data_IF_571231008405
#
_entry.id   IF_571231008405
#
_cell.length_a   1.000
_cell.length_b   1.000
_cell.length_c   1.000
_cell.angle_alpha   90.00
_cell.angle_beta   90.00
_cell.angle_gamma   90.00
#
_symmetry.space_group_name_H-M   'P 1'
#
loop_
_entity.id
_entity.type
_entity.pdbx_description
1 polymer ?
#
# COMPACT_ATOMS: atom_id res chain seq x y z
N UNK A 1 -8.64 -0.90 7.67
CA UNK A 1 -7.38 -1.05 8.16
C UNK A 1 -6.52 -2.11 7.61
N UNK A 2 -5.20 -1.77 7.29
CA UNK A 2 -4.60 -3.15 6.33
C UNK A 2 -2.94 -3.94 7.42
N UNK A 3 -3.00 -4.95 6.89
CA UNK A 3 -1.44 -5.49 7.22
C UNK A 3 -0.78 -4.99 5.99
N UNK A 4 0.68 -4.97 6.64
CA UNK A 4 1.27 -4.53 5.14
C UNK A 4 2.78 -5.72 5.28
N UNK A 5 2.60 -6.78 5.12
CA UNK A 5 3.71 -7.80 5.23
C UNK A 5 5.16 -7.51 4.02
N UNK A 6 6.39 -7.22 4.06
CA UNK A 6 7.54 -6.84 3.64
C UNK A 6 8.21 -8.17 4.05
N UNK A 7 8.62 -8.99 2.63
CA UNK A 7 9.13 -9.60 2.29
C UNK A 7 10.76 -9.61 2.26
N UNK A 8 10.50 -8.10 1.87
CA UNK A 8 11.95 -7.60 1.43
C UNK A 8 12.57 -6.21 0.35
N UNK A 9 13.18 -5.55 0.28
CA UNK A 9 13.51 -4.53 -0.27
C UNK A 9 14.70 -4.36 -1.14
N UNK A 10 14.60 -4.46 -2.66
CA UNK A 10 15.59 -4.07 -3.31
C UNK A 10 16.66 -3.00 -3.57
N UNK A 11 17.87 -2.59 -2.93
CA UNK A 11 18.70 -1.38 -3.14
C UNK A 11 19.62 -1.47 -3.64
N UNK A 12 19.47 -0.42 -5.07
CA UNK A 12 20.32 0.05 -6.32
C UNK A 12 20.95 0.97 -5.87
N UNK A 13 21.94 1.42 -5.60
CA UNK A 13 22.94 2.53 -5.61
C UNK A 13 22.49 3.44 -4.25
N UNK A 14 21.83 2.35 -3.52
CA UNK A 14 21.90 2.86 -1.98
C UNK A 14 20.03 3.71 -1.41
N UNK A 15 19.72 3.53 -3.14
CA UNK A 15 17.98 3.76 -3.19
C UNK A 15 17.65 2.31 -3.40
N UNK A 16 15.84 2.59 -2.82
CA UNK A 16 14.91 1.34 -2.32
C UNK A 16 14.20 1.54 -3.88
N UNK A 17 14.62 0.21 -4.98
CA UNK A 17 14.24 0.65 -5.94
C UNK A 17 12.64 0.02 -6.34
N UNK A 18 12.96 -1.21 -5.39
CA UNK A 18 11.37 -2.21 -5.63
C UNK A 18 11.61 -2.86 -3.95
N UNK A 19 9.99 -3.05 -3.54
CA UNK A 19 10.12 -4.07 -2.82
C UNK A 19 8.34 -4.89 -3.09
N UNK A 20 9.11 -5.98 -2.15
CA UNK A 20 8.20 -7.51 -2.26
C UNK A 20 7.31 -7.59 -1.23
N UNK A 21 5.94 -6.38 -1.68
CA UNK A 21 5.21 -6.40 -0.11
C UNK A 21 3.71 -6.76 -0.56
N UNK A 22 2.86 -7.53 0.10
CA UNK A 22 1.74 -8.20 0.55
C UNK A 22 0.54 -6.73 1.28
N UNK A 23 -0.36 -6.81 0.60
CA UNK A 23 -1.15 -5.71 1.74
C UNK A 23 -2.50 -6.81 2.49
N UNK A 24 -3.05 -6.80 3.52
CA UNK A 24 -3.66 -7.30 3.73
C UNK A 24 -4.79 -6.61 4.45
N UNK A 25 -6.20 -6.82 3.34
CA UNK A 25 -7.81 -5.56 4.25
C UNK A 25 -7.94 -6.22 5.91
N UNK A 26 -7.38 -5.84 6.99
CA UNK A 26 -7.95 -6.30 8.23
C UNK A 26 -9.34 -6.21 8.48
N UNK A 27 -10.23 -5.84 7.70
CA UNK A 27 -12.03 -5.52 7.73
C UNK A 27 -12.68 -6.89 7.64
N UNK A 28 -12.37 -8.37 8.24
CA UNK A 28 -12.60 -9.46 7.69
C UNK A 28 -13.45 -9.47 9.50
N UNK A 29 -14.31 -10.81 8.90
CA UNK A 29 -15.11 -11.21 10.02
C UNK A 29 -14.93 -11.44 10.99
N UNK A 30 -15.59 -11.36 12.47
CA UNK A 30 -14.65 -12.42 13.61
C UNK A 30 -14.41 -13.46 13.65
N UNK A 31 -13.76 -14.07 13.78
CA UNK A 31 -13.41 -15.57 13.99
C UNK A 31 -12.60 -16.44 12.65
N UNK A 32 -12.77 -15.71 11.39
CA UNK A 32 -12.15 -15.99 10.23
C UNK A 32 -10.43 -15.59 10.27
N UNK A 33 -9.78 -16.55 9.15
CA UNK A 33 -8.39 -16.57 9.17
C UNK A 33 -8.27 -15.14 7.91
N UNK A 34 -7.52 -14.38 7.93
CA UNK A 34 -7.37 -13.76 7.03
C UNK A 34 -6.48 -14.45 5.98
N UNK A 35 -6.70 -14.80 4.49
CA UNK A 35 -6.15 -14.73 3.70
C UNK A 35 -5.30 -13.72 3.03
N UNK A 36 -4.16 -13.45 2.67
CA UNK A 36 -3.71 -12.59 1.97
C UNK A 36 -3.79 -13.12 0.39
N UNK A 37 -4.45 -12.97 -0.39
CA UNK A 37 -4.84 -13.23 -1.42
C UNK A 37 -4.31 -12.25 -2.58
N UNK A 38 -3.75 -11.63 -2.57
CA UNK A 38 -3.16 -10.77 -3.21
C UNK A 38 -1.42 -11.35 -3.36
N UNK A 39 -1.10 -11.88 -4.88
CA UNK A 39 -0.04 -12.37 -4.66
C UNK A 39 1.52 -11.73 -4.42
N UNK A 40 1.95 -11.48 -3.93
CA UNK A 40 3.65 -10.84 -4.23
C UNK A 40 3.29 -9.50 -5.76
N UNK A 41 3.40 -8.34 -5.25
CA UNK A 41 3.78 -7.63 -5.69
C UNK A 41 4.78 -6.88 -6.01
N UNK A 42 5.62 -7.05 -7.03
CA UNK A 42 6.76 -6.04 -7.06
C UNK A 42 6.02 -4.82 -7.19
N UNK A 43 6.08 -4.07 -5.99
CA UNK A 43 5.88 -2.57 -5.77
C UNK A 43 7.18 -1.71 -6.02
N UNK A 44 7.24 -0.66 -7.19
CA UNK A 44 8.10 0.38 -6.97
C UNK A 44 8.11 1.20 -6.33
N UNK A 45 8.96 1.60 -5.86
CA UNK A 45 9.68 2.81 -4.86
C UNK A 45 9.76 3.89 -5.44
N UNK A 46 9.04 5.17 -5.60
CA UNK A 46 9.04 6.85 -5.96
C UNK A 46 9.38 7.48 -4.59
N UNK A 47 10.81 8.15 -5.39
CA UNK A 47 10.77 9.28 -4.87
C UNK A 47 10.05 10.18 -4.48
N UNK A 48 8.90 10.81 -4.63
CA UNK A 48 8.29 11.92 -5.20
C UNK A 48 7.26 12.75 -4.11
N UNK A 49 7.76 12.57 -3.38
CA UNK A 49 7.83 13.57 -2.09
C UNK A 49 7.83 14.75 -2.08
N UNK A 50 6.90 15.68 -2.46
CA UNK A 50 6.88 17.27 -2.68
C UNK A 50 7.67 17.18 -1.19
N UNK A 51 8.85 16.89 -0.79
CA UNK A 51 9.03 17.74 1.03
C UNK A 51 8.93 19.15 1.49
N UNK A 52 8.25 20.06 0.74
CA UNK A 52 8.40 21.43 0.85
C UNK A 52 6.73 21.00 1.83
N UNK A 53 5.52 20.63 1.41
CA UNK A 53 4.58 20.52 1.79
C UNK A 53 3.91 19.45 2.58
N UNK A 54 5.46 18.78 3.22
CA UNK A 54 5.43 17.90 4.51
C UNK A 54 5.76 18.10 5.87
N UNK A 55 4.93 18.27 7.03
CA UNK A 55 5.94 18.14 8.33
C UNK A 55 6.04 17.17 8.89
N UNK A 56 7.17 16.18 8.72
CA UNK A 56 7.01 14.81 9.56
C UNK A 56 7.19 14.54 10.51
N UNK A 57 7.76 15.92 11.12
CA UNK A 57 8.60 16.23 12.34
C UNK A 57 6.98 16.41 13.41
N UNK A 58 5.86 16.92 12.41
CA UNK A 58 4.31 16.33 13.21
C UNK A 58 3.49 15.89 12.70
N UNK A 59 4.03 14.62 12.11
CA UNK A 59 3.33 13.89 11.66
C UNK A 59 2.21 14.45 10.39
N UNK A 60 2.48 15.65 9.89
CA UNK A 60 1.74 16.09 8.92
C UNK A 60 2.25 16.41 7.42
N UNK A 61 1.49 15.63 6.55
CA UNK A 61 1.75 15.37 4.49
C UNK A 61 0.48 16.22 4.17
N UNK A 62 0.67 16.68 3.09
CA UNK A 62 -0.89 17.06 1.94
C UNK A 62 -0.63 15.80 0.64
N UNK A 63 -2.06 15.56 0.94
CA UNK A 63 -2.63 14.04 0.36
C UNK A 63 -2.60 14.83 -1.21
N UNK A 64 -1.88 14.58 -2.39
CA UNK A 64 -2.03 14.97 -3.46
C UNK A 64 -2.21 13.89 -4.32
N UNK A 65 -2.45 14.89 -5.56
CA UNK A 65 -2.86 13.76 -6.16
C UNK A 65 -1.63 13.15 -7.66
N UNK A 66 -1.28 11.90 -7.60
CA UNK A 66 -0.23 11.62 -8.01
C UNK A 66 -0.41 11.10 -9.37
N UNK A 67 1.04 11.12 -10.50
CA UNK A 67 0.55 10.80 -11.47
C UNK A 67 0.21 9.14 -12.02
N UNK A 68 -1.21 8.90 -12.82
CA UNK A 68 -1.16 7.59 -13.05
C UNK A 68 -0.37 6.53 -13.64
N UNK A 69 -0.07 5.48 -13.25
CA UNK A 69 0.57 4.26 -13.45
C UNK A 69 0.33 2.88 -13.43
N UNK A 70 0.42 2.04 -14.02
CA UNK A 70 0.03 1.09 -14.21
C UNK A 70 0.37 -0.55 -13.35
N UNK A 71 0.97 0.11 -12.00
CA UNK A 71 1.51 -1.06 -10.86
C UNK A 71 0.76 -0.59 -9.51
N UNK A 72 1.00 -1.27 -8.84
CA UNK A 72 0.94 -0.85 -7.37
C UNK A 72 2.47 0.20 -6.86
N UNK A 73 2.64 0.96 -6.15
CA UNK A 73 3.72 1.23 -5.89
C UNK A 73 3.58 2.38 -4.13
N UNK A 74 4.85 2.50 -3.75
CA UNK A 74 5.46 3.18 -2.58
C UNK A 74 5.61 4.73 -2.99
N UNK A 75 5.49 5.10 -2.19
CA UNK A 75 5.68 6.94 -2.30
C UNK A 75 6.51 6.90 -0.88
N UNK A 76 7.42 7.31 -1.27
CA UNK A 76 8.64 7.56 -0.02
C UNK A 76 7.64 9.11 0.87
N UNK A 77 6.97 9.56 1.95
CA UNK A 77 6.93 11.02 2.87
C UNK A 77 8.48 10.71 3.31
N UNK A 78 8.66 10.12 4.10
CA UNK A 78 10.29 10.04 4.71
C UNK A 78 10.97 8.64 4.23
N UNK A 79 11.97 9.49 4.05
CA UNK A 79 13.06 7.61 4.06
C UNK A 79 14.55 7.53 5.30
N UNK A 80 14.23 7.49 5.82
CA UNK A 80 15.33 7.57 7.18
C UNK A 80 15.23 6.76 8.09
N UNK A 81 15.88 5.85 8.33
CA UNK A 81 15.46 4.67 9.37
C UNK A 81 15.72 5.72 10.75
N UNK A 82 16.42 6.42 10.83
CA UNK A 82 16.46 7.82 12.56
C UNK A 82 14.94 7.75 13.12
N UNK A 83 14.19 8.69 11.81
CA UNK A 83 13.19 9.30 11.83
C UNK A 83 11.81 8.17 11.81
N UNK A 84 11.87 6.99 11.26
CA UNK A 84 11.16 6.28 10.72
C UNK A 84 11.05 6.75 8.80
N UNK A 85 10.46 5.16 8.08
CA UNK A 85 10.00 5.07 6.95
C UNK A 85 8.55 5.29 6.90
N UNK A 86 8.24 6.92 6.80
CA UNK A 86 6.80 6.91 6.06
C UNK A 86 6.60 6.70 4.87
N UNK A 87 5.45 5.78 4.22
CA UNK A 87 5.19 5.92 2.78
C UNK A 87 3.76 5.48 2.34
N UNK A 88 3.13 6.26 1.46
CA UNK A 88 2.22 6.05 0.84
C UNK A 88 1.71 4.73 0.12
N UNK A 89 1.23 3.69 0.58
CA UNK A 89 0.98 2.57 -0.31
C UNK A 89 0.12 2.42 -1.44
N UNK A 90 0.31 2.89 -2.47
CA UNK A 90 -0.74 2.79 -3.56
C UNK A 90 -1.16 1.20 -4.45
N UNK A 91 -2.47 0.83 -3.71
CA UNK A 91 -2.76 -0.29 -4.14
C UNK A 91 -3.96 -0.39 -5.50
N UNK A 92 -3.41 -0.93 -6.33
CA UNK A 92 -4.04 -0.89 -7.95
C UNK A 92 -4.20 -2.68 -7.92
N UNK A 93 -5.63 -2.79 -7.99
CA UNK A 93 -6.13 -3.73 -8.63
C UNK A 93 -6.88 -3.68 -10.09
N UNK A 94 -6.50 -4.18 -11.10
CA UNK A 94 -7.01 -4.44 -12.33
C UNK A 94 -6.43 -2.83 -12.87
N UNK A 95 -6.59 -2.84 -14.46
CA UNK A 95 -6.18 -2.18 -15.45
C UNK A 95 -6.43 -0.45 -14.89
N UNK A 96 -7.08 -0.30 -14.15
CA UNK A 96 -7.26 1.48 -13.99
C UNK A 96 -7.05 2.57 -13.55
N UNK A 97 -6.97 3.19 -14.62
CA UNK A 97 -6.39 4.78 -14.62
C UNK A 97 -6.03 5.04 -13.01
N UNK A 98 -6.28 4.81 -11.60
CA UNK A 98 -6.07 5.41 -10.79
C UNK A 98 -6.02 4.46 -9.56
N UNK A 99 -5.29 4.10 -8.37
CA UNK A 99 -5.62 3.62 -7.57
C UNK A 99 -6.44 2.84 -6.80
N UNK A 100 -6.76 1.72 -6.92
CA UNK A 100 -7.99 1.32 -6.33
C UNK A 100 -8.55 1.52 -4.71
N UNK A 101 -6.93 1.71 -3.66
CA UNK A 101 -7.10 2.13 -2.35
C UNK A 101 -5.76 2.37 -2.38
N UNK A 102 -5.69 3.60 -1.05
CA UNK A 102 -4.07 3.98 -0.56
C UNK A 102 -4.15 4.35 0.67
N UNK A 103 -3.15 3.45 1.05
CA UNK A 103 -2.83 3.72 2.31
C UNK A 103 -1.75 4.04 2.91
N UNK A 104 -2.01 4.81 4.32
CA UNK A 104 -0.69 5.21 4.80
C UNK A 104 0.35 4.34 6.15
N UNK A 105 1.44 3.75 5.59
CA UNK A 105 2.58 3.25 6.05
C UNK A 105 3.49 3.65 6.76
N UNK A 106 4.36 2.79 7.89
CA UNK A 106 5.10 3.14 8.43
C UNK A 106 5.98 2.25 8.58
N UNK A 107 7.52 2.25 8.50
CA UNK A 107 8.73 1.36 9.46
C UNK A 107 9.29 2.08 10.05
N UNK A 108 10.14 1.43 10.97
CA UNK A 108 10.80 1.81 12.42
C UNK A 108 12.85 2.25 11.12
N UNK A 109 12.22 0.44 10.52
CA UNK A 109 13.57 0.29 9.53
C UNK A 109 13.35 -0.51 8.12
N UNK A 110 13.79 -0.54 7.48
CA UNK A 110 13.50 -0.75 5.75
C UNK A 110 12.96 -2.70 6.01
N UNK A 111 14.02 -2.93 6.91
CA UNK A 111 14.22 -4.40 7.44
C UNK A 111 12.99 -5.09 7.69
N UNK A 112 11.98 -4.01 8.37
CA UNK A 112 10.84 -4.32 9.05
C UNK A 112 10.01 -5.52 8.54
N UNK A 113 9.60 -6.24 9.17
CA UNK A 113 8.83 -7.59 8.04
C UNK A 113 6.97 -6.89 8.37
N UNK A 114 6.73 -6.38 8.89
CA UNK A 114 5.16 -6.05 9.21
C UNK A 114 4.85 -4.71 9.57
N UNK A 115 4.10 -3.92 8.89
CA UNK A 115 3.47 -2.74 9.62
C UNK A 115 1.75 -2.68 9.70
N UNK A 116 0.92 -2.11 10.40
CA UNK A 116 -0.23 -1.50 10.14
C UNK A 116 -0.64 -0.46 9.66
N UNK A 117 -0.96 -0.43 8.35
CA UNK A 117 -1.28 1.12 7.53
C UNK A 117 -2.95 1.19 8.16
N UNK A 118 -3.23 2.44 7.79
CA UNK A 118 -4.45 2.84 7.48
C UNK A 118 -4.77 3.44 6.16
N UNK A 119 -6.18 3.06 5.67
CA UNK A 119 -6.39 3.69 4.84
C UNK A 119 -6.74 5.20 4.54
N UNK A 120 -6.87 5.83 3.77
CA UNK A 120 -6.34 7.34 3.73
C UNK A 120 -7.91 7.42 2.09
N UNK A 121 -8.87 7.82 2.69
CA UNK A 121 -10.71 8.37 2.42
C UNK A 121 -10.01 9.29 1.24
N UNK A 122 -10.43 8.89 -0.25
CA UNK A 122 -10.32 9.56 -1.47
C UNK A 122 -10.75 11.14 -1.44
N UNK A 123 -11.84 11.53 -0.72
CA UNK A 123 -12.31 12.10 -0.01
C UNK A 123 -11.33 13.81 0.55
N UNK A 124 -10.29 12.98 0.63
CA UNK A 124 -8.85 13.56 1.59
C UNK A 124 -7.86 14.70 0.58
N UNK A 125 -8.25 14.14 -0.77
CA UNK A 125 -7.34 14.69 -1.75
C UNK A 125 -7.55 16.14 -1.72
N UNK A 126 -6.16 16.77 -2.61
CA UNK A 126 -5.81 17.70 -1.84
C UNK A 126 -5.76 18.37 -0.90
N UNK A 127 -5.67 17.55 0.65
CA UNK A 127 -5.58 18.09 1.86
C UNK A 127 -4.44 18.10 2.66
N UNK A 128 -4.18 19.00 3.17
CA UNK A 128 -3.51 18.62 4.75
C UNK A 128 -3.92 17.47 5.73
N UNK A 129 -3.56 16.36 5.95
CA UNK A 129 -3.81 15.02 6.88
C UNK A 129 -2.45 15.15 7.87
N UNK A 130 -3.02 14.86 9.09
CA UNK A 130 -2.31 14.60 10.51
C UNK A 130 -2.51 12.95 10.60
N UNK A 131 -2.02 12.75 10.92
CA UNK A 131 -2.07 11.07 11.63
C UNK A 131 -1.32 10.75 13.27
N UNK A 132 -1.36 9.99 13.46
CA UNK A 132 -0.82 9.30 14.63
C UNK A 132 -0.03 8.17 14.36
N UNK A 133 1.59 7.85 14.85
CA UNK A 133 2.29 6.83 14.37
C UNK A 133 3.16 6.09 15.80
N UNK A 134 2.67 4.92 15.78
CA UNK A 134 3.33 4.18 16.66
C UNK A 134 4.52 3.16 16.20
N UNK A 135 5.55 3.00 16.83
CA UNK A 135 6.56 1.64 16.99
C UNK A 135 6.67 0.88 18.43
N UNK A 136 6.15 -0.18 18.01
CA UNK A 136 6.42 -1.72 19.06
C UNK A 136 7.80 -2.31 19.06
N UNK A 137 8.51 -2.18 19.86
CA UNK A 137 10.35 -2.76 20.08
C UNK A 137 9.99 -3.99 21.31
N UNK A 138 10.43 -4.64 20.81
CA UNK A 138 11.21 -5.58 22.07
C UNK A 138 12.10 -5.03 23.02
N UNK A 139 12.14 -5.34 24.48
CA UNK A 139 13.12 -4.49 24.73
C UNK A 139 14.60 -5.03 25.46
N UNK A 140 15.35 -5.88 24.22
CA UNK A 140 16.41 -5.97 23.90
C UNK A 140 17.20 -5.30 22.71
N UNK A 141 16.58 -4.16 21.96
CA UNK A 141 17.27 -3.52 21.10
C UNK A 141 18.17 -2.34 21.99
N UNK A 142 19.03 -1.52 21.16
CA UNK A 142 19.51 -0.79 21.44
C UNK A 142 18.97 0.80 21.17
N UNK A 143 18.65 1.20 23.09
CA UNK A 143 16.98 2.74 22.63
C UNK A 143 18.09 3.90 22.49
N UNK A 144 19.20 4.09 22.73
CA UNK A 144 19.83 5.35 22.58
C UNK A 144 19.76 6.44 21.84
N UNK A 145 19.21 5.75 20.15
CA UNK A 145 18.73 6.47 18.88
C UNK A 145 17.28 6.53 18.81
N UNK A 146 16.64 6.23 19.77
CA UNK A 146 14.90 6.05 19.76
C UNK A 146 14.51 7.41 20.19
N UNK A 147 15.15 7.92 21.64
CA UNK A 147 14.53 8.87 22.14
C UNK A 147 14.42 10.43 21.56
N UNK A 148 14.56 10.04 19.91
CA UNK A 148 15.00 11.32 19.46
C UNK A 148 13.43 12.08 18.57
N UNK A 149 12.74 11.58 18.28
CA UNK A 149 11.45 11.58 17.31
C UNK A 149 10.59 12.70 18.87
N UNK A 150 11.20 14.02 18.88
CA UNK A 150 10.31 15.05 18.97
C UNK A 150 8.74 15.09 18.62
N UNK A 151 7.91 14.24 18.34
CA UNK A 151 7.05 14.36 17.45
C UNK A 151 5.86 13.89 18.96
N UNK A 152 5.20 15.10 19.12
CA UNK A 152 3.84 14.48 20.08
C UNK A 152 2.81 13.47 19.44
N UNK A 153 2.93 13.24 18.13
CA UNK A 153 2.04 12.35 17.60
C UNK A 153 2.85 10.76 17.40
N UNK A 154 3.77 11.02 17.87
CA UNK A 154 4.49 9.66 17.60
C UNK A 154 4.84 9.03 18.93
N UNK A 155 4.38 7.44 19.45
CA UNK A 155 4.76 6.86 20.65
C UNK A 155 5.62 5.80 20.32
N UNK A 156 6.87 5.36 20.83
CA UNK A 156 7.21 4.22 21.36
C UNK A 156 7.07 3.41 22.47
N UNK A 157 6.85 2.24 22.03
CA UNK A 157 6.14 1.22 23.12
C UNK A 157 7.20 0.07 23.36
N UNK A 158 8.41 0.19 24.03
CA UNK A 158 8.90 -0.81 24.70
C UNK A 158 7.86 -2.19 25.05
N UNK A 159 8.00 -3.05 24.30
CA UNK A 159 6.87 -4.21 24.91
C UNK A 159 7.53 -5.27 25.57
N UNK A 160 7.33 -6.45 26.53
CA UNK A 160 7.94 -7.38 26.62
C UNK A 160 7.25 -8.60 26.05
N UNK A 161 7.14 -9.57 24.62
CA UNK A 161 6.39 -10.23 23.89
C UNK A 161 6.50 -11.44 24.42
N UNK A 162 5.38 -11.56 24.13
CA UNK A 162 4.94 -13.08 24.92
C UNK A 162 5.50 -14.21 24.63
N UNK A 163 6.36 -15.43 24.85
CA UNK A 163 6.85 -16.71 24.46
C UNK A 163 5.60 -17.30 23.70
N UNK A 164 4.76 -17.34 22.48
CA UNK A 164 4.05 -18.14 22.05
C UNK A 164 4.90 -19.44 21.09
N UNK A 165 4.14 -20.45 21.43
CA UNK A 165 4.11 -21.38 20.74
C UNK A 165 2.76 -21.73 20.02
N UNK A 166 3.50 -21.71 18.40
CA UNK A 166 1.65 -22.31 17.80
C UNK A 166 1.65 -23.75 17.53
N UNK A 167 0.61 -24.37 17.09
CA UNK A 167 0.24 -25.47 16.68
C UNK A 167 -1.05 -25.27 15.82
N UNK A 168 -1.92 -26.84 15.93
CA UNK A 168 -2.71 -27.40 15.01
C UNK A 168 -3.71 -27.99 15.57
N UNK A 169 -4.62 -27.63 15.62
CA UNK A 169 -5.37 -28.88 16.58
C UNK A 169 -6.47 -29.99 14.98
N UNK A 170 -6.93 -30.47 15.48
CA UNK A 170 -7.68 -31.65 14.46
C UNK A 170 -9.35 -30.77 13.56
N UNK A 171 -9.24 -31.11 12.45
CA UNK A 171 -10.06 -30.44 11.43
C UNK A 171 -11.69 -30.98 11.83
N UNK A 172 -12.25 -29.78 12.38
CA UNK A 172 -13.96 -30.50 12.27
C UNK A 172 -14.70 -30.07 11.47
N UNK A 173 -15.67 -31.60 10.67
CA UNK A 173 -16.26 -31.03 9.48
C UNK A 173 -17.80 -30.00 10.24
N UNK A 174 -18.20 -29.28 10.02
CA UNK A 174 -19.30 -28.16 10.03
C UNK A 174 -20.13 -28.86 8.71
N UNK A 175 -21.24 -29.89 9.08
CA UNK A 175 -22.49 -29.71 7.95
C UNK A 175 -23.16 -28.28 8.18
N UNK A 176 -22.95 -27.86 7.50
CA UNK A 176 -24.59 -26.64 7.41
C UNK A 176 -25.40 -27.08 6.60
N UNK A 177 -26.47 -26.88 6.28
CA UNK A 177 -27.86 -26.82 5.40
C UNK A 177 -27.62 -27.38 4.09
N UNK A 178 -26.22 -26.81 3.55
CA UNK A 178 -26.27 -26.88 2.26
C UNK A 178 -24.79 -26.65 1.89
N UNK A 179 -23.89 -26.52 2.47
CA UNK A 179 -22.33 -26.67 2.83
C UNK A 179 -21.88 -27.68 3.72
N UNK A 180 -20.68 -28.28 3.21
CA UNK A 180 -19.82 -29.11 4.49
C UNK A 180 -18.47 -28.39 4.38
N UNK A 181 -18.03 -27.90 5.33
CA UNK A 181 -16.67 -27.36 5.81
C UNK A 181 -15.94 -27.92 6.31
N UNK A 182 -15.05 -28.14 6.61
CA UNK A 182 -13.86 -28.49 7.37
C UNK A 182 -12.72 -27.82 7.97
N UNK A 183 -13.07 -26.59 9.05
CA UNK A 183 -12.09 -25.85 8.96
C UNK A 183 -11.34 -26.42 10.47
N UNK A 184 -10.18 -26.17 10.27
CA UNK A 184 -9.03 -26.59 10.98
C UNK A 184 -8.61 -25.28 12.42
N UNK A 185 -8.51 -25.62 13.28
CA UNK A 185 -8.16 -24.84 14.55
C UNK A 185 -7.18 -24.80 14.57
N UNK A 186 -6.28 -23.70 14.73
CA UNK A 186 -5.23 -22.64 15.29
C UNK A 186 -5.00 -22.59 16.69
N UNK A 187 -4.28 -22.74 17.56
CA UNK A 187 -4.00 -22.64 18.95
C UNK A 187 -2.47 -21.58 18.86
N UNK A 188 -2.46 -21.24 19.75
CA UNK A 188 -1.16 -20.52 20.58
C UNK A 188 -1.01 -21.22 22.31
N UNK A 189 0.18 -21.24 22.41
CA UNK A 189 0.23 -21.36 23.65
C UNK A 189 1.22 -20.83 24.27
N UNK A 190 1.08 -20.64 25.57
CA UNK A 190 2.18 -19.90 26.59
C UNK A 190 2.57 -20.60 27.55
N UNK A 191 3.91 -20.59 28.09
CA UNK A 191 4.04 -21.20 29.02
C UNK A 191 3.62 -20.36 30.43
N UNK A 192 3.17 -20.74 31.62
CA UNK A 192 2.89 -19.63 32.58
C UNK A 192 2.94 -20.70 33.51
N UNK A 193 3.97 -19.84 34.16
CA UNK A 193 4.57 -21.32 35.74
C UNK A 193 4.75 -22.46 35.73
N UNK A 194 4.85 -23.27 34.38
CA UNK A 194 5.02 -24.22 34.36
C UNK A 194 4.08 -25.14 33.61
N UNK A 195 2.67 -24.46 33.56
CA UNK A 195 1.66 -24.77 32.49
C UNK A 195 1.37 -24.07 31.36
N UNK A 196 1.07 -24.80 30.68
CA UNK A 196 1.00 -24.92 29.21
C UNK A 196 -0.50 -23.96 28.85
N UNK A 197 -0.70 -23.01 28.93
CA UNK A 197 -1.67 -21.99 28.65
C UNK A 197 -2.31 -22.06 27.10
N UNK A 198 -3.44 -22.35 26.46
CA UNK A 198 -3.26 -22.53 25.11
C UNK A 198 -4.58 -21.70 24.95
N UNK A 199 -4.67 -20.73 23.77
CA UNK A 199 -5.98 -20.18 23.44
C UNK A 199 -5.90 -20.33 21.94
N UNK A 200 -7.09 -20.36 21.26
CA UNK A 200 -7.01 -20.26 19.57
C UNK A 200 -6.88 -19.09 19.03
N UNK A 201 -5.97 -19.20 18.29
CA UNK A 201 -5.64 -18.22 16.97
C UNK A 201 -6.73 -17.28 16.34
N UNK A 202 -7.92 -17.79 16.29
CA UNK A 202 -8.79 -16.67 15.32
C UNK A 202 -9.80 -15.91 16.43
N UNK A 203 -9.84 -16.58 17.94
CA UNK A 203 -10.52 -15.37 18.77
C UNK A 203 -10.00 -14.71 19.51
N UNK A 204 -8.52 -14.85 19.71
CA UNK A 204 -8.08 -13.94 20.74
C UNK A 204 -7.33 -12.64 20.19
N UNK A 205 -7.29 -12.61 18.38
CA UNK A 205 -6.34 -11.89 17.44
C UNK A 205 -6.84 -11.82 16.33
N UNK A 206 -6.01 -12.21 14.88
CA UNK A 206 -6.20 -12.41 13.58
C UNK A 206 -4.93 -13.37 13.47
N UNK A 207 -5.03 -14.88 12.71
CA UNK A 207 -4.26 -15.47 12.41
C UNK A 207 -4.41 -14.74 10.43
N UNK A 208 -3.32 -14.87 10.15
CA UNK A 208 -2.91 -14.01 8.53
C UNK A 208 -2.33 -15.05 7.91
N UNK A 209 -2.24 -15.81 6.65
CA UNK A 209 -1.60 -16.65 5.98
C UNK A 209 -0.96 -15.90 4.89
N UNK A 210 0.60 -15.49 5.01
CA UNK A 210 1.60 -14.90 4.46
C UNK A 210 1.68 -15.50 2.91
N UNK A 211 1.61 -16.73 2.98
CA UNK A 211 1.62 -17.41 1.86
C UNK A 211 1.12 -17.88 0.45
N UNK A 212 1.64 -17.60 -0.55
CA UNK A 212 0.89 -17.88 -1.85
C UNK A 212 0.13 -19.34 -1.82
N UNK A 213 -1.03 -18.76 -2.50
CA UNK A 213 -2.27 -20.10 -2.62
C UNK A 213 -1.80 -21.29 -3.44
N UNK A 214 -0.48 -21.84 -3.95
CA UNK A 214 -0.22 -22.46 -4.99
C UNK A 214 0.11 -23.79 -4.21
N UNK A 215 0.87 -23.26 -2.80
CA UNK A 215 1.99 -24.82 -2.23
C UNK A 215 0.90 -25.73 -1.25
N UNK A 216 0.82 -26.66 -2.13
CA UNK A 216 -0.61 -27.93 -1.28
C UNK A 216 -0.37 -28.70 0.21
N UNK A 217 1.25 -28.36 0.50
CA UNK A 217 1.77 -28.46 1.83
C UNK A 217 1.31 -27.52 2.99
N UNK A 218 0.80 -27.72 3.65
CA UNK A 218 0.43 -26.79 4.84
C UNK A 218 1.87 -26.91 5.20
N UNK A 219 2.87 -27.76 5.40
CA UNK A 219 4.07 -27.94 6.15
C UNK A 219 5.25 -26.59 5.25
N UNK A 220 5.54 -26.13 6.46
CA UNK A 220 6.83 -24.52 6.48
C UNK A 220 5.53 -23.73 6.08
N UNK A 221 4.20 -23.46 6.15
CA UNK A 221 3.65 -22.59 5.83
C UNK A 221 3.66 -21.50 6.78
N UNK A 222 3.67 -20.07 6.57
CA UNK A 222 4.06 -18.73 7.92
C UNK A 222 2.39 -18.13 8.01
N UNK A 223 2.72 -18.14 9.29
CA UNK A 223 1.16 -17.76 9.94
C UNK A 223 1.84 -16.11 10.45
N UNK A 224 1.35 -15.19 10.35
CA UNK A 224 0.81 -13.80 11.01
C UNK A 224 0.06 -13.58 12.14
N UNK A 225 0.62 -13.72 13.10
CA UNK A 225 -0.84 -13.31 14.40
C UNK A 225 -0.50 -11.89 15.02
N UNK A 226 -1.38 -11.30 14.93
CA UNK A 226 -2.43 -10.04 15.23
C UNK A 226 -3.01 -10.34 16.55
N UNK A 227 -2.50 -10.26 18.06
CA UNK A 227 -3.16 -10.00 18.83
C UNK A 227 -4.30 -9.14 18.69
N UNK A 228 -5.77 -9.36 19.26
CA UNK A 228 -6.67 -8.48 19.41
C UNK A 228 -6.69 -6.73 19.83
N UNK A 229 -5.26 -6.26 21.14
CA UNK A 229 -5.43 -4.90 21.11
C UNK A 229 -4.32 -4.37 19.74
N UNK A 230 -3.82 -5.33 18.86
CA UNK A 230 -3.31 -4.53 17.66
C UNK A 230 -4.31 -4.10 16.80
N UNK A 231 -5.45 -4.71 16.80
CA UNK A 231 -6.38 -4.15 16.04
C UNK A 231 -7.74 -2.97 16.48
N UNK A 232 -7.59 -2.82 17.80
CA UNK A 232 -8.17 -2.06 18.72
C UNK A 232 -7.82 -0.37 17.78
N UNK A 233 -8.60 0.79 17.67
CA UNK A 233 -8.22 2.29 17.36
C UNK A 233 -7.66 2.74 18.09
N UNK A 234 -8.13 2.51 19.72
CA UNK A 234 -7.04 3.02 20.58
C UNK A 234 -5.57 3.68 20.58
N UNK A 235 -5.53 4.88 21.31
CA UNK A 235 -4.09 5.37 21.40
C UNK A 235 -2.89 4.98 22.18
N UNK A 236 -3.54 3.63 22.63
CA UNK A 236 -1.96 2.87 23.86
C UNK A 236 -2.41 2.03 22.60
N UNK A 237 -1.26 2.33 21.64
CA UNK A 237 -0.92 0.92 20.23
C UNK A 237 0.06 0.15 21.20
N UNK A 238 -0.53 -1.34 21.47
CA UNK A 238 0.30 -2.25 22.13
C UNK A 238 0.14 -3.47 21.54
N UNK A 239 1.25 -3.81 20.88
CA UNK A 239 0.75 -5.18 20.00
C UNK A 239 2.05 -6.01 19.93
N UNK A 240 2.15 -7.19 20.66
CA UNK A 240 2.64 -8.19 20.59
C UNK A 240 2.78 -9.29 19.66
N UNK A 241 3.31 -8.75 18.35
CA UNK A 241 2.65 -9.53 16.69
C UNK A 241 3.68 -10.17 17.14
N UNK A 242 3.46 -12.07 16.16
CA UNK A 242 3.96 -12.67 15.77
C UNK A 242 4.11 -13.56 14.42
N UNK A 243 5.49 -13.69 14.27
CA UNK A 243 5.42 -14.87 12.95
C UNK A 243 5.53 -16.01 13.09
N UNK A 244 4.46 -16.97 12.75
CA UNK A 244 4.59 -18.42 13.32
C UNK A 244 4.70 -19.24 12.03
N UNK A 245 5.28 -20.54 12.07
CA UNK A 245 5.38 -21.49 11.32
C UNK A 245 4.96 -22.58 11.61
N UNK A 246 3.96 -23.42 10.91
CA UNK A 246 3.80 -24.58 10.94
C UNK A 246 4.74 -25.86 10.25
N UNK A 247 5.03 -26.87 11.23
CA UNK A 247 5.82 -27.87 11.14
C UNK A 247 5.19 -29.31 10.90
N UNK A 248 4.23 -29.81 11.71
CA UNK A 248 3.51 -31.18 11.28
C UNK A 248 2.12 -30.84 12.22
N UNK A 249 1.47 -31.91 12.29
CA UNK A 249 0.27 -31.94 13.47
C UNK A 249 0.74 -32.72 14.58
N UNK A 250 -0.24 -31.88 15.41
CA UNK A 250 0.70 -31.90 17.16
C UNK A 250 2.26 -31.48 17.74
N UNK A 251 2.63 -30.83 16.84
CA UNK A 251 3.81 -30.49 17.14
C UNK A 251 3.56 -28.64 17.45
N UNK A 252 4.20 -28.53 18.45
CA UNK A 252 3.81 -26.82 19.24
C UNK A 252 5.30 -26.40 18.37
N UNK A 253 5.47 -25.08 17.96
CA UNK A 253 6.71 -24.26 17.23
C UNK A 253 6.56 -23.15 17.57
N UNK A 254 7.89 -22.71 18.67
CA UNK A 254 8.32 -21.43 18.80
C UNK A 254 8.17 -20.34 17.89
N UNK A 255 7.01 -19.43 17.93
CA UNK A 255 6.84 -17.95 17.20
C UNK A 255 8.19 -17.47 17.07
N UNK A 256 8.39 -16.53 16.02
CA UNK A 256 9.28 -15.03 15.73
C UNK A 256 8.86 -14.30 16.63
N UNK A 257 8.93 -12.90 17.53
CA UNK A 257 8.84 -11.96 17.97
C UNK A 257 9.05 -11.17 16.58
N UNK A 258 7.71 -10.11 16.54
CA UNK A 258 7.59 -8.89 15.41
C UNK A 258 7.75 -7.88 15.29
N UNK A 259 8.70 -7.11 15.78
CA UNK A 259 8.48 -5.65 16.01
C UNK A 259 7.44 -5.04 14.52
N UNK A 260 6.47 -4.00 15.14
CA UNK A 260 5.40 -3.96 14.27
C UNK A 260 5.14 -2.12 14.54
N UNK A 261 5.43 -1.54 13.75
CA UNK A 261 4.93 -0.12 13.43
C UNK A 261 3.35 -0.02 13.00
N UNK A 262 2.68 0.96 13.75
CA UNK A 262 1.22 1.34 12.73
C UNK A 262 1.21 3.02 13.01
N UNK A 263 0.21 3.07 11.72
CA UNK A 263 -0.56 4.28 11.69
C UNK A 263 -1.94 4.59 12.03
N UNK A 264 -2.35 5.66 12.56
CA UNK A 264 -3.75 5.62 13.31
C UNK A 264 -4.06 6.98 12.98
N UNK A 265 -5.85 7.35 13.15
CA UNK A 265 -6.13 8.41 12.87
C UNK A 265 -5.83 9.42 11.93
N UNK A 266 -5.57 8.74 10.71
CA UNK A 266 -5.91 10.37 9.68
C UNK A 266 -7.07 10.91 9.53
N UNK A 267 -6.30 12.05 9.63
CA UNK A 267 -7.83 13.22 9.41
C UNK A 267 -6.98 14.16 9.12
N UNK A 268 -7.87 15.07 8.48
CA UNK A 268 -7.39 16.48 7.78
C UNK A 268 -7.24 17.16 8.76
N UNK A 269 -6.30 18.09 8.91
CA UNK A 269 -5.73 18.74 9.76
C UNK A 269 -6.53 20.26 10.06
N UNK A 270 -6.84 20.40 11.16
CA UNK A 270 -7.67 21.31 11.37
C UNK A 270 -6.74 22.77 11.75
N UNK A 271 -6.50 23.24 9.98
CA UNK A 271 -5.29 24.63 9.93
C UNK A 271 -4.89 24.75 8.47
N UNK A 272 -5.58 25.57 7.93
CA UNK A 272 -5.06 25.72 6.42
C UNK A 272 -6.12 25.28 5.69
N UNK A 273 -7.42 25.60 5.25
CA UNK A 273 -8.08 25.60 4.12
C UNK A 273 -7.24 26.16 3.15
N UNK A 274 -6.10 25.44 2.67
CA UNK A 274 -5.17 25.92 1.23
C UNK A 274 -6.09 25.87 0.22
N UNK A 275 -7.03 27.18 -0.57
CA UNK A 275 -7.52 26.53 -2.11
C UNK A 275 -6.75 25.40 -2.56
N UNK A 276 -8.00 24.47 -2.89
CA UNK A 276 -7.53 23.37 -3.62
C UNK A 276 -6.89 23.94 -4.76
N UNK A 277 -5.60 23.25 -5.15
CA UNK A 277 -4.68 24.29 -6.03
C UNK A 277 -5.94 24.37 -7.30
N UNK A 278 -5.40 25.87 -7.48
CA UNK A 278 -6.45 26.15 -9.12
C UNK A 278 -6.21 25.91 -10.34
N UNK A 279 -4.44 25.40 -10.17
CA UNK A 279 -4.15 24.64 -11.38
C UNK A 279 -2.71 24.06 -11.32
N UNK A 280 -3.55 22.46 -10.86
CA UNK A 280 -2.52 21.21 -11.21
C UNK A 280 -3.37 21.28 -12.88
N UNK A 281 -2.42 21.30 -14.00
CA UNK A 281 -2.76 21.09 -15.43
C UNK A 281 -3.35 19.92 -15.53
N UNK A 282 -4.52 19.59 -15.74
CA UNK A 282 -5.40 18.85 -16.30
C UNK A 282 -4.29 18.21 -17.11
N UNK A 283 -4.03 17.62 -16.96
CA UNK A 283 -3.11 16.44 -18.55
C UNK A 283 -4.13 15.96 -19.47
N UNK A 284 -5.13 16.69 -20.37
CA UNK A 284 -5.45 16.54 -21.63
C UNK A 284 -4.31 16.17 -22.58
N UNK A 285 -4.33 14.60 -22.44
CA UNK A 285 -3.47 13.68 -23.21
C UNK A 285 -4.02 14.15 -24.75
N UNK A 286 -5.03 15.10 -25.12
CA UNK A 286 -5.28 15.23 -26.71
C UNK A 286 -5.36 17.36 -26.56
N UNK A 287 -4.20 17.76 -25.85
CA UNK A 287 -3.96 18.74 -26.74
C UNK A 287 -2.41 18.37 -27.74
N UNK A 288 -3.31 18.62 -28.84
CA UNK A 288 -2.31 18.40 -30.29
C UNK A 288 -1.08 19.31 -29.89
N UNK A 289 0.13 19.26 -30.07
CA UNK A 289 1.20 19.76 -30.18
C UNK A 289 0.93 20.96 -30.98
N UNK A 290 1.39 22.03 -30.96
CA UNK A 290 1.40 23.33 -31.56
C UNK A 290 1.92 22.68 -33.07
N UNK A 291 2.34 21.99 -33.34
CA UNK A 291 2.63 21.45 -34.77
C UNK A 291 1.93 20.82 -35.45
N UNK A 292 0.69 20.17 -34.20
CA UNK A 292 -0.31 18.71 -34.80
C UNK A 292 -1.66 20.61 -35.23
N UNK A 293 -1.92 21.57 -34.38
CA UNK A 293 -2.69 22.77 -34.37
C UNK A 293 -2.10 22.90 -35.54
N UNK A 294 -0.90 23.57 -35.87
CA UNK A 294 -0.25 24.79 -37.21
C UNK A 294 -0.79 23.69 -38.36
N UNK A 295 -0.74 22.14 -38.55
CA UNK A 295 -0.97 21.33 -39.82
C UNK A 295 -2.80 21.43 -39.77
N UNK A 296 -3.22 21.14 -38.35
CA UNK A 296 -5.32 21.07 -38.82
C UNK A 296 -5.64 22.54 -39.28
N UNK A 297 -5.08 23.54 -38.59
CA UNK A 297 -5.27 24.69 -39.55
C UNK A 297 -4.88 25.13 -41.07
N UNK A 298 -3.61 24.67 -41.70
CA UNK A 298 -2.95 24.44 -42.89
C UNK A 298 -3.99 23.60 -43.92
N UNK A 299 -4.58 22.68 -42.88
CA UNK A 299 -5.00 21.50 -43.95
C UNK A 299 -6.40 22.21 -45.14
N UNK A 300 -7.27 22.79 -44.80
CA UNK A 300 -8.10 23.74 -44.97
C UNK A 300 -8.23 24.86 -46.60
N UNK A 301 -6.68 25.11 -46.02
CA UNK A 301 -5.98 26.15 -46.95
C UNK A 301 -5.24 25.39 -48.28
N UNK A 302 -4.81 24.22 -48.25
CA UNK A 302 -3.97 23.15 -48.99
C UNK A 302 -5.05 22.58 -49.90
N UNK A 303 -6.19 22.24 -49.08
CA UNK A 303 -7.33 22.03 -50.45
C UNK A 303 -7.85 22.91 -50.66
N UNK A 304 -7.86 24.30 -50.61
CA UNK A 304 -8.57 25.09 -51.27
C UNK A 304 -7.61 25.36 -52.40
N UNK A 305 -6.18 25.38 -52.36
CA UNK A 305 -5.68 25.63 -53.05
C UNK A 305 -5.25 24.96 -54.12
N UNK A 306 -5.34 23.52 -54.27
CA UNK A 306 -5.22 21.99 -54.80
C UNK A 306 -6.84 22.84 -55.86
N UNK A 307 -7.95 22.79 -55.07
CA UNK A 307 -8.71 23.41 -55.70
C UNK A 307 -8.91 24.75 -57.02
N UNK A 308 -8.53 25.89 -56.57
CA UNK A 308 -7.93 27.08 -57.28
C UNK A 308 -6.87 26.57 -58.30
N UNK A 309 -5.87 25.83 -58.10
CA UNK A 309 -5.16 25.10 -59.22
C UNK A 309 -5.88 24.37 -60.11
N UNK A 310 -6.71 23.50 -59.48
CA UNK A 310 -6.98 22.58 -60.63
C UNK A 310 -8.59 23.27 -61.28
N UNK A 311 -8.99 24.75 -61.25
CA UNK A 311 -10.03 25.62 -61.87
C UNK A 311 -8.86 26.45 -62.59
N UNK A 312 -8.13 26.41 -62.03
CA UNK A 312 -7.11 27.66 -63.06
C UNK A 312 -6.55 26.88 -64.37
N UNK A 313 -5.87 25.51 -64.09
CA UNK A 313 -5.33 24.55 -64.71
C UNK A 313 -6.94 24.41 -66.04
N UNK A 314 -7.63 24.04 -65.51
CA UNK A 314 -8.97 24.05 -66.49
C UNK A 314 -9.56 25.21 -67.52
N UNK A 315 -9.04 26.27 -66.72
CA UNK A 315 -9.31 27.23 -67.47
C UNK A 315 -8.25 27.63 -68.31
N UNK A 316 -6.94 27.66 -68.03
CA UNK A 316 -6.24 27.79 -69.09
C UNK A 316 -6.37 26.66 -69.97
N UNK A 317 -6.81 25.48 -69.83
CA UNK A 317 -6.74 24.39 -70.89
C UNK A 317 -7.98 24.46 -71.49
N UNK A 318 -8.90 24.94 -71.62
CA UNK A 318 -9.98 25.46 -72.05
C UNK A 318 -9.55 26.27 -73.41
N UNK A 319 -8.92 27.61 -72.59
CA UNK A 319 -8.42 28.69 -73.47
C UNK A 319 -7.77 27.96 -74.26
N UNK A 320 -6.62 27.35 -74.43
CA UNK A 320 -5.73 26.65 -75.22
C UNK A 320 -6.65 26.00 -76.24
N UNK A 321 -7.56 24.88 -76.11
CA UNK A 321 -8.64 24.43 -76.86
C UNK A 321 -9.23 25.31 -77.89
N UNK A 322 -9.57 26.60 -77.25
CA UNK A 322 -10.31 27.61 -77.97
C UNK A 322 -9.30 28.43 -79.38
N UNK A 323 -8.06 28.18 -78.90
CA UNK A 323 -6.94 28.67 -79.38
C UNK A 323 -6.92 27.69 -81.35
N UNK A 324 -6.81 26.29 -80.88
CA UNK A 324 -6.90 25.61 -81.58
C UNK A 324 -7.81 25.22 -82.81
N UNK A 325 -8.80 26.49 -83.02
CA UNK A 325 -10.23 26.03 -83.41
C UNK A 325 -10.95 27.29 -84.43
N UNK A 326 -9.44 28.07 -84.65
CA UNK A 326 -9.65 29.39 -85.38
C UNK A 326 -8.45 29.04 -86.50
#
# INVERSE_FOLDING_TARGET
MALLYNEGCEITKGEVTECFMRICPLDSHKYTSVFCSYGLLPTKAENHSNDRLNDLSKNIFKFQHYKPYNHSRIIFLSNNDVDGIVFLFEYKSFSYKYPNKTYLCRFRKISQKATICEHIDASYLGKTLSFNSYDVINGTDNIINIRRSKNSKHTITEFKYRDLSFGRSACHILKGKYIENKPCMFYLCEDVNGNLSCFSANYNGRLIYTDKFSDNSLENRQFLYLPGSCLTKDSNFICDAQLCQFKGIKELTSCEKLEISSIKNIFPSRGIIEPAPTYMPISHENRPSSSILLATSLLPFLVMLVFIWCFVYKFLRRRKRKAYRR
#
